data_IF_284115668645
#
_entry.id   IF_284115668645
#
_cell.length_a   1.000
_cell.length_b   1.000
_cell.length_c   1.000
_cell.angle_alpha   90.00
_cell.angle_beta   90.00
_cell.angle_gamma   90.00
#
_symmetry.space_group_name_H-M   'P 1'
#
loop_
_entity.id
_entity.type
_entity.pdbx_description
1 polymer ?
#
# COMPACT_ATOMS: atom_id res chain seq x y z
N UNK A 1 16.45 0.63 16.74
CA UNK A 1 16.52 -0.64 15.84
C UNK A 1 18.23 -0.80 14.94
N UNK A 2 18.27 -1.71 15.08
CA UNK A 2 19.69 -2.00 14.14
C UNK A 2 19.32 -2.86 12.55
N UNK A 3 20.27 -2.64 11.73
CA UNK A 3 20.55 -2.99 10.10
C UNK A 3 21.81 -3.51 9.57
N UNK A 4 21.47 -4.41 8.89
CA UNK A 4 22.49 -4.81 8.15
C UNK A 4 21.64 -5.21 6.71
N UNK A 5 22.62 -4.86 5.23
CA UNK A 5 22.54 -5.02 4.23
C UNK A 5 22.83 -6.59 4.19
N UNK A 6 22.11 -7.62 3.02
CA UNK A 6 21.89 -9.20 2.64
C UNK A 6 21.89 -9.00 1.63
N UNK A 7 21.54 -7.93 0.39
CA UNK A 7 21.44 -7.95 -0.70
C UNK A 7 21.90 -7.19 -1.28
N UNK A 8 23.10 -6.34 -1.57
CA UNK A 8 22.79 -5.19 -2.02
C UNK A 8 22.61 -5.10 -3.44
N UNK A 9 22.13 -5.56 -4.09
CA UNK A 9 21.38 -5.51 -5.30
C UNK A 9 19.86 -5.14 -5.05
N UNK A 10 19.21 -5.72 -4.34
CA UNK A 10 18.08 -5.19 -3.96
C UNK A 10 17.66 -4.43 -3.02
N UNK A 11 18.65 -4.19 -2.13
CA UNK A 11 18.92 -3.24 -1.03
C UNK A 11 17.96 -3.83 -0.09
N UNK A 12 17.57 -5.33 0.15
CA UNK A 12 17.01 -5.83 1.17
C UNK A 12 17.99 -6.03 2.55
N UNK A 13 17.33 -5.70 3.60
CA UNK A 13 18.35 -5.41 4.82
C UNK A 13 17.27 -6.59 5.96
N UNK A 14 18.24 -7.35 6.89
CA UNK A 14 17.99 -7.73 7.86
C UNK A 14 17.51 -6.41 8.88
N UNK A 15 16.94 -6.76 9.56
CA UNK A 15 16.76 -5.57 10.79
C UNK A 15 16.90 -6.54 12.50
N UNK A 16 17.63 -5.63 13.19
CA UNK A 16 17.57 -6.61 14.37
C UNK A 16 16.47 -5.33 15.35
N UNK A 17 15.34 -5.91 16.24
CA UNK A 17 14.95 -5.17 17.06
C UNK A 17 15.35 -4.98 18.54
N UNK A 18 16.07 -5.53 18.95
CA UNK A 18 16.82 -5.78 20.21
C UNK A 18 17.10 -4.50 20.39
N UNK A 19 17.65 -4.24 21.61
CA UNK A 19 18.47 -3.78 22.40
C UNK A 19 20.02 -3.64 22.79
N UNK A 20 20.58 -4.44 22.40
CA UNK A 20 22.22 -4.93 22.69
C UNK A 20 22.99 -4.23 22.06
N UNK A 21 23.43 -3.04 22.53
CA UNK A 21 24.65 -2.39 21.31
C UNK A 21 25.63 -3.67 21.00
N UNK A 22 25.96 -4.48 22.03
CA UNK A 22 27.42 -5.70 21.74
C UNK A 22 26.69 -5.96 20.93
N UNK A 23 25.24 -6.73 20.95
CA UNK A 23 25.11 -7.63 19.83
C UNK A 23 25.11 -7.02 18.39
N UNK A 24 24.90 -6.09 18.46
CA UNK A 24 24.58 -5.71 16.71
C UNK A 24 26.26 -5.09 16.32
N UNK A 25 27.10 -4.67 17.03
CA UNK A 25 28.32 -3.76 16.98
C UNK A 25 29.08 -5.45 16.22
N UNK A 26 28.61 -6.50 17.30
CA UNK A 26 29.77 -7.86 16.67
C UNK A 26 29.05 -8.49 15.54
N UNK A 27 27.31 -8.25 15.03
CA UNK A 27 27.27 -9.14 14.02
C UNK A 27 27.21 -7.97 12.86
N UNK A 28 27.35 -7.11 13.06
CA UNK A 28 27.68 -5.68 11.78
C UNK A 28 26.74 -4.73 11.26
N UNK A 29 25.71 -5.09 12.56
CA UNK A 29 24.52 -3.88 12.24
C UNK A 29 24.93 -2.10 12.83
N UNK A 30 24.43 -1.78 11.50
CA UNK A 30 24.06 -0.75 12.48
C UNK A 30 23.21 0.27 12.44
N UNK A 31 23.09 0.98 13.37
CA UNK A 31 21.80 2.04 13.99
C UNK A 31 21.15 2.42 12.56
N UNK A 32 19.58 2.74 12.67
CA UNK A 32 19.06 3.52 12.02
C UNK A 32 17.22 3.11 12.15
N UNK A 33 17.17 4.50 12.29
CA UNK A 33 15.49 4.67 12.84
C UNK A 33 14.67 4.23 11.97
N UNK A 34 14.62 4.06 10.52
CA UNK A 34 13.31 4.44 9.20
C UNK A 34 13.84 3.28 8.27
N UNK A 35 13.00 2.36 8.33
CA UNK A 35 13.05 1.31 7.71
C UNK A 35 11.51 1.21 7.16
N UNK A 36 11.11 0.46 6.23
CA UNK A 36 9.89 0.33 5.72
C UNK A 36 10.01 -1.44 5.36
N UNK A 37 8.83 -2.01 5.18
CA UNK A 37 8.83 -3.39 4.74
C UNK A 37 7.46 -3.41 3.80
N UNK A 38 8.12 -4.08 3.08
CA UNK A 38 7.05 -4.85 1.89
C UNK A 38 6.05 -5.65 2.64
N UNK A 39 4.95 -5.42 2.77
CA UNK A 39 3.88 -6.56 3.78
C UNK A 39 3.38 -8.04 2.88
N UNK A 40 3.58 -7.59 0.95
CA UNK A 40 3.38 -9.02 0.44
C UNK A 40 4.57 -9.92 0.74
N UNK A 41 5.62 -9.39 1.15
CA UNK A 41 7.17 -10.30 1.02
C UNK A 41 7.58 -10.41 2.19
N UNK A 42 7.43 -9.43 3.34
CA UNK A 42 7.68 -9.05 4.47
C UNK A 42 9.28 -9.00 4.24
N UNK A 43 9.71 -8.62 3.41
CA UNK A 43 11.00 -7.84 2.88
C UNK A 43 11.36 -6.66 3.87
N UNK A 44 12.55 -6.20 4.33
CA UNK A 44 12.68 -5.45 4.88
C UNK A 44 13.91 -3.99 4.00
N UNK A 45 13.39 -2.86 4.19
CA UNK A 45 14.41 -2.14 3.32
C UNK A 45 14.75 -1.02 4.50
N UNK A 46 15.99 0.11 3.85
CA UNK A 46 15.59 1.43 4.28
C UNK A 46 14.68 2.15 3.49
N UNK A 47 14.12 3.32 4.46
CA UNK A 47 13.19 4.22 3.78
C UNK A 47 13.75 4.37 2.36
N UNK A 48 12.77 4.37 1.46
CA UNK A 48 12.91 5.25 0.57
C UNK A 48 14.07 3.85 -0.57
N UNK A 49 14.06 3.15 -0.25
CA UNK A 49 15.23 2.05 -1.59
C UNK A 49 14.12 0.44 -1.53
N UNK A 50 12.90 0.69 -1.14
CA UNK A 50 12.52 -0.85 -1.64
C UNK A 50 12.20 -0.66 -3.38
N UNK A 51 12.47 -1.66 -3.42
CA UNK A 51 12.66 -1.56 -4.96
C UNK A 51 10.80 -1.41 -5.74
N UNK A 52 10.74 -1.25 -6.74
CA UNK A 52 9.15 -0.32 -7.16
C UNK A 52 8.55 -1.80 -7.72
N UNK A 53 9.23 -3.16 -8.22
CA UNK A 53 8.19 -4.35 -7.99
C UNK A 53 7.59 -4.23 -6.46
N UNK A 54 8.45 -3.95 -5.37
CA UNK A 54 7.72 -4.87 -4.03
C UNK A 54 6.99 -3.98 -3.83
N UNK A 55 6.71 -2.35 -4.04
CA UNK A 55 5.65 -1.46 -3.99
C UNK A 55 4.47 -1.67 -5.00
N UNK A 56 4.83 -2.13 -5.88
CA UNK A 56 3.90 -2.53 -7.11
C UNK A 56 3.11 -3.86 -6.34
N UNK A 57 3.93 -4.54 -5.53
CA UNK A 57 2.92 -5.58 -5.29
C UNK A 57 2.53 -5.39 -3.76
N UNK A 58 2.78 -4.70 -3.12
CA UNK A 58 1.93 -3.87 -1.71
C UNK A 58 0.63 -3.03 -2.51
N UNK A 59 0.70 -2.23 -3.75
CA UNK A 59 -0.23 -1.26 -3.60
C UNK A 59 -1.17 -2.68 -4.66
N UNK A 60 -0.80 -3.60 -5.40
CA UNK A 60 -1.54 -4.34 -5.59
C UNK A 60 -2.85 -5.35 -4.70
N UNK A 61 -2.29 -5.60 -4.03
CA UNK A 61 -2.66 -5.92 -2.61
C UNK A 61 -3.17 -5.44 -1.92
N UNK A 62 -3.16 -4.12 -1.50
CA UNK A 62 -4.20 -3.53 -1.20
C UNK A 62 -5.54 -3.59 -1.96
N UNK A 63 -5.46 -2.79 -3.07
CA UNK A 63 -6.76 -2.67 -4.13
C UNK A 63 -7.23 -4.03 -4.21
N UNK A 64 -6.96 -5.00 -4.11
CA UNK A 64 -7.57 -6.41 -4.12
C UNK A 64 -8.25 -6.76 -3.54
N UNK A 65 -7.90 -6.37 -1.83
CA UNK A 65 -8.51 -6.57 -0.54
C UNK A 65 -9.61 -5.66 -0.28
N UNK A 66 -9.44 -4.51 -0.92
CA UNK A 66 -10.27 -3.27 -1.34
C UNK A 66 -11.59 -3.58 -2.14
N UNK A 67 -11.18 -4.39 -3.52
CA UNK A 67 -12.02 -4.73 -4.44
C UNK A 67 -12.50 -5.86 -3.62
N UNK A 68 -12.41 -6.71 -2.70
CA UNK A 68 -13.20 -7.94 -2.02
C UNK A 68 -13.85 -7.54 -1.13
N UNK A 69 -13.37 -6.24 -0.28
CA UNK A 69 -14.32 -5.85 0.38
C UNK A 69 -15.44 -5.15 0.04
N UNK A 70 -15.68 -4.65 -0.47
CA UNK A 70 -17.11 -3.97 -1.43
C UNK A 70 -17.78 -4.93 -2.38
N UNK A 71 -17.37 -6.23 -2.68
CA UNK A 71 -17.62 -7.71 -3.69
C UNK A 71 -19.70 -7.44 -3.20
N UNK A 72 -19.49 -7.33 -1.81
CA UNK A 72 -20.64 -8.11 -1.22
C UNK A 72 -22.01 -7.00 -1.51
N UNK A 73 -21.66 -5.08 -1.93
CA UNK A 73 -22.57 -4.11 -2.19
C UNK A 73 -22.85 -4.63 -3.73
N UNK A 74 -21.89 -5.41 -4.43
CA UNK A 74 -22.92 -5.69 -5.88
C UNK A 74 -23.69 -7.02 -6.18
N UNK A 75 -24.11 -7.48 -4.78
CA UNK A 75 -25.16 -8.76 -4.64
C UNK A 75 -26.34 -7.88 -5.48
N UNK A 76 -27.24 -8.29 -6.03
CA UNK A 76 -28.11 -7.72 -5.97
C UNK A 76 -29.54 -7.33 -5.13
N UNK A 77 -29.35 -8.88 -4.24
CA UNK A 77 -30.41 -8.74 -2.51
C UNK A 77 -29.65 -7.13 -1.94
N UNK A 78 -28.48 -7.28 -2.32
CA UNK A 78 -27.78 -6.33 -0.80
C UNK A 78 -28.49 -4.76 -0.45
N UNK A 79 -28.92 -4.82 0.68
CA UNK A 79 -30.01 -3.78 0.58
C UNK A 79 -28.83 -2.00 0.51
N UNK A 80 -28.70 -1.39 -0.68
CA UNK A 80 -28.16 -0.12 -0.91
C UNK A 80 -29.26 0.16 -1.80
N UNK A 81 -29.10 1.86 -1.57
CA UNK A 81 -29.69 2.37 -2.96
C UNK A 81 -28.83 2.45 -4.42
N UNK A 82 -29.52 2.25 -5.23
CA UNK A 82 -29.24 2.02 -6.60
C UNK A 82 -28.00 3.22 -6.44
N UNK A 83 -28.18 4.48 -6.01
CA UNK A 83 -27.26 5.84 -6.32
C UNK A 83 -26.02 4.91 -5.50
N UNK A 84 -25.99 4.31 -4.27
CA UNK A 84 -24.76 4.45 -3.64
C UNK A 84 -24.32 3.18 -4.21
N UNK A 85 -24.64 2.08 -4.61
CA UNK A 85 -24.29 1.07 -5.50
C UNK A 85 -24.11 1.35 -6.72
N UNK A 86 -24.03 2.50 -7.54
CA UNK A 86 -23.74 2.84 -8.87
C UNK A 86 -21.82 3.92 -7.97
N UNK A 87 -21.92 4.28 -7.18
CA UNK A 87 -20.72 5.01 -6.48
C UNK A 87 -19.61 3.89 -6.46
N UNK A 88 -20.20 2.82 -5.88
CA UNK A 88 -19.25 1.88 -5.27
C UNK A 88 -18.73 0.85 -6.95
N UNK A 89 -19.74 1.06 -7.70
CA UNK A 89 -19.32 0.75 -9.11
C UNK A 89 -18.26 1.57 -9.35
N UNK A 90 -18.21 2.95 -9.73
CA UNK A 90 -17.40 3.95 -9.97
C UNK A 90 -15.98 3.76 -9.04
N UNK A 91 -16.15 3.45 -7.53
CA UNK A 91 -15.22 3.30 -6.45
C UNK A 91 -14.06 1.98 -7.15
N UNK A 92 -15.11 1.17 -7.84
CA UNK A 92 -13.85 -0.03 -7.81
C UNK A 92 -13.62 0.07 -9.47
N UNK A 93 -14.02 0.79 -9.93
CA UNK A 93 -13.67 1.08 -11.40
C UNK A 93 -12.23 1.65 -11.24
N UNK A 94 -12.20 2.57 -10.36
CA UNK A 94 -10.95 3.57 -9.45
C UNK A 94 -10.01 2.75 -9.07
N UNK A 95 -10.21 1.65 -8.16
CA UNK A 95 -9.56 0.42 -7.58
C UNK A 95 -8.67 -0.22 -8.90
N UNK A 96 -9.61 -0.36 -10.33
CA UNK A 96 -9.16 -0.99 -10.97
C UNK A 96 -8.08 -0.52 -11.96
N UNK A 97 -8.47 0.73 -11.95
CA UNK A 97 -7.55 1.70 -13.09
C UNK A 97 -6.06 1.99 -12.65
N UNK A 98 -5.78 1.93 -10.94
CA UNK A 98 -4.29 2.07 -10.14
C UNK A 98 -3.19 1.44 -10.96
N UNK A 99 -3.35 0.82 -11.59
CA UNK A 99 -2.08 0.32 -11.98
C UNK A 99 -1.66 1.10 -13.29
N UNK A 100 -2.80 1.50 -13.67
CA UNK A 100 -2.28 2.25 -14.85
C UNK A 100 -1.98 3.70 -15.31
N UNK A 101 -2.24 4.54 -13.76
CA UNK A 101 -1.98 5.41 -13.04
C UNK A 101 -0.52 5.77 -13.73
N UNK A 102 -0.26 6.98 -13.89
CA UNK A 102 1.04 6.95 -14.08
C UNK A 102 2.08 7.76 -12.93
N UNK A 103 1.71 7.30 -11.36
CA UNK A 103 2.49 7.66 -10.24
C UNK A 103 2.53 6.29 -9.89
N UNK A 104 1.39 5.30 -10.52
CA UNK A 104 2.23 3.88 -9.84
C UNK A 104 3.50 3.45 -9.87
N UNK A 105 4.12 2.83 -9.05
CA UNK A 105 3.08 2.28 -7.74
C UNK A 105 3.60 3.16 -6.43
N UNK A 106 3.79 5.04 -6.94
CA UNK A 106 4.52 5.48 -5.63
C UNK A 106 2.94 6.44 -5.42
N UNK A 107 1.74 5.47 -5.52
CA UNK A 107 0.45 6.12 -5.65
C UNK A 107 -0.42 5.22 -4.25
N UNK A 108 -0.86 6.52 -3.56
CA UNK A 108 -1.79 6.14 -2.28
C UNK A 108 -3.21 6.04 -3.03
N UNK A 109 -3.57 5.09 -1.96
CA UNK A 109 -5.05 4.17 -2.23
C UNK A 109 -6.19 4.81 -1.80
N UNK A 110 -7.23 5.42 -1.91
CA UNK A 110 -7.98 6.25 -1.33
C UNK A 110 -9.12 5.05 -0.58
N UNK A 111 -9.87 5.70 0.10
CA UNK A 111 -11.35 4.86 0.61
C UNK A 111 -12.01 5.24 0.40
N UNK A 112 -13.31 4.95 0.40
CA UNK A 112 -14.20 5.00 -0.40
C UNK A 112 -14.85 6.28 -0.08
N UNK A 113 -14.92 6.49 0.91
CA UNK A 113 -15.57 8.45 1.43
C UNK A 113 -14.53 9.43 0.84
N UNK A 114 -13.14 9.01 1.16
CA UNK A 114 -12.65 10.10 0.72
C UNK A 114 -12.27 10.53 -0.78
N UNK A 115 -12.14 8.76 -1.56
CA UNK A 115 -12.07 9.19 -3.28
C UNK A 115 -13.52 10.04 -3.54
N UNK A 116 -14.85 9.79 -3.01
CA UNK A 116 -16.43 9.91 -3.05
C UNK A 116 -15.93 11.49 -2.67
N UNK A 117 -15.61 11.84 -1.96
CA UNK A 117 -15.33 13.81 -1.25
C UNK A 117 -14.29 14.18 -2.50
N UNK A 118 -13.17 13.75 -2.89
CA UNK A 118 -12.58 14.44 -3.49
C UNK A 118 -12.86 14.64 -4.87
N UNK A 119 -14.18 13.35 -5.45
CA UNK A 119 -15.02 14.19 -6.68
C UNK A 119 -15.54 14.85 -6.92
N UNK A 120 -16.41 14.86 -5.72
CA UNK A 120 -18.04 15.67 -5.55
C UNK A 120 -17.90 17.14 -6.00
N UNK A 121 -16.83 17.53 -5.46
CA UNK A 121 -16.78 19.08 -6.00
C UNK A 121 -16.33 19.44 -7.33
N UNK A 122 -16.18 18.54 -8.22
CA UNK A 122 -15.98 18.77 -9.68
C UNK A 122 -16.78 19.05 -10.48
N UNK A 123 -17.72 17.74 -9.77
CA UNK A 123 -19.35 17.48 -10.99
C UNK A 123 -20.39 18.66 -10.23
N UNK A 124 -19.86 19.83 -10.29
CA UNK A 124 -21.10 21.22 -8.81
C UNK A 124 -20.92 21.98 -9.82
N UNK A 125 -21.58 21.61 -10.79
CA UNK A 125 -21.51 22.86 -11.76
C UNK A 125 -22.87 23.94 -11.40
N UNK A 126 -23.26 24.55 -10.33
CA UNK A 126 -23.76 25.06 -10.12
C UNK A 126 -25.21 24.91 -9.82
#
# INVERSE_FOLDING_TARGET
MYYRIIDEKTNEIQVYFGNSVDFASKNGFYQRADVEQCETSGRFYLSGYMPQEEKANDVRAERDFKLTATDIKMLPDYPIDEEVRQEYKDYRQYLRDIPEDELFPDIGILDFDTWKNNRQPVKKPG
#
